data_IF_910752953957
#
_entry.id   IF_910752953957
#
_cell.length_a   1.000
_cell.length_b   1.000
_cell.length_c   1.000
_cell.angle_alpha   90.00
_cell.angle_beta   90.00
_cell.angle_gamma   90.00
#
_symmetry.space_group_name_H-M   'P 1'
#
loop_
_entity.id
_entity.type
_entity.pdbx_description
1 polymer ?
#
# COMPACT_ATOMS: atom_id res chain seq x y z
N UNK A 1 -0.08 2.73 12.86
CA UNK A 1 -0.37 1.14 12.17
C UNK A 1 0.94 0.64 11.11
N UNK A 2 1.85 0.27 10.88
CA UNK A 2 2.42 -0.32 9.97
C UNK A 2 1.73 -0.68 8.73
N UNK A 3 2.89 0.22 8.21
CA UNK A 3 2.16 -0.19 6.34
C UNK A 3 3.20 -0.42 5.45
N UNK A 4 2.74 -0.91 4.68
CA UNK A 4 4.03 -1.23 3.16
C UNK A 4 3.06 -0.33 2.10
N UNK A 5 4.38 0.77 1.06
CA UNK A 5 3.90 1.65 0.25
C UNK A 5 4.99 2.28 -0.50
N UNK A 6 4.96 3.09 -1.20
CA UNK A 6 5.19 3.53 -2.08
C UNK A 6 5.00 5.15 -2.75
N UNK A 7 6.30 6.11 -2.54
CA UNK A 7 5.86 7.70 -2.44
C UNK A 7 5.96 8.00 -4.53
N UNK A 8 6.45 6.95 -5.58
CA UNK A 8 6.65 6.42 -6.98
C UNK A 8 6.72 5.38 -7.68
N UNK A 9 6.02 5.89 -8.67
CA UNK A 9 5.74 4.47 -9.39
C UNK A 9 6.89 4.53 -10.42
N UNK A 10 7.24 2.92 -10.46
CA UNK A 10 8.64 2.68 -10.84
C UNK A 10 8.68 0.98 -10.79
N UNK A 11 10.10 1.14 -11.63
CA UNK A 11 10.62 -0.73 -11.27
C UNK A 11 10.66 -0.81 -9.81
N UNK A 12 10.68 -2.61 -9.68
CA UNK A 12 10.98 -2.88 -8.54
C UNK A 12 12.64 -2.83 -8.00
N UNK A 13 13.67 -2.69 -8.48
CA UNK A 13 14.73 -2.18 -8.94
C UNK A 13 15.11 -1.40 -8.33
N UNK A 14 14.33 -0.31 -7.84
CA UNK A 14 14.31 1.29 -7.58
C UNK A 14 14.51 1.18 -5.77
N UNK A 15 15.67 1.75 -5.38
CA UNK A 15 15.50 1.56 -3.90
C UNK A 15 15.04 2.04 -2.45
N UNK A 16 13.84 2.76 -3.13
CA UNK A 16 12.67 3.17 -2.19
C UNK A 16 11.55 2.36 -3.35
N UNK A 17 11.35 1.20 -4.32
CA UNK A 17 10.25 0.76 -4.87
C UNK A 17 9.02 0.39 -3.35
N UNK A 18 9.58 -0.09 -2.51
CA UNK A 18 8.71 -0.62 -1.57
C UNK A 18 9.30 -0.20 0.15
N UNK A 19 8.40 0.71 0.95
CA UNK A 19 8.86 1.46 1.87
C UNK A 19 8.38 0.92 2.92
N UNK A 20 8.35 0.66 4.30
CA UNK A 20 7.87 0.43 5.66
C UNK A 20 7.65 1.86 6.23
N UNK A 21 6.49 2.09 6.77
CA UNK A 21 5.88 3.66 7.41
C UNK A 21 4.85 3.06 8.13
N UNK A 22 4.55 4.39 9.40
CA UNK A 22 3.77 4.54 9.84
C UNK A 22 2.43 5.44 9.62
N UNK A 23 1.17 5.15 9.36
CA UNK A 23 0.33 5.81 9.20
C UNK A 23 -0.47 5.75 10.49
N UNK A 24 -1.66 6.97 10.30
CA UNK A 24 -2.76 6.74 11.13
C UNK A 24 -3.91 5.24 11.26
N UNK A 25 -4.20 4.68 12.41
CA UNK A 25 -5.26 4.19 11.88
C UNK A 25 -6.41 4.59 11.31
N UNK A 26 -7.40 4.17 10.02
CA UNK A 26 -8.64 4.63 9.74
C UNK A 26 -9.63 5.05 10.59
N UNK A 27 -10.09 6.26 10.10
CA UNK A 27 -12.12 5.95 10.18
C UNK A 27 -12.39 5.46 9.57
N UNK A 28 -13.75 4.26 10.44
CA UNK A 28 -14.43 3.34 10.21
C UNK A 28 -16.01 4.36 9.59
N UNK A 29 -16.23 3.82 8.39
CA UNK A 29 -17.56 4.60 7.68
C UNK A 29 -18.72 3.15 8.64
N UNK A 30 -20.20 3.50 8.54
CA UNK A 30 -21.20 2.45 8.69
C UNK A 30 -21.05 1.32 8.06
N UNK A 31 -20.68 0.77 7.25
CA UNK A 31 -20.47 -0.44 6.45
C UNK A 31 -18.98 -1.15 6.38
N UNK A 32 -17.84 -0.60 6.81
CA UNK A 32 -16.48 -1.14 6.77
C UNK A 32 -16.07 -1.85 7.51
N UNK A 33 -14.93 -2.55 7.81
CA UNK A 33 -14.48 -3.24 8.89
C UNK A 33 -13.38 -3.38 9.30
N UNK A 34 -12.42 -2.88 10.52
CA UNK A 34 -11.05 -2.68 11.06
C UNK A 34 -10.63 -4.14 11.18
N UNK A 35 -9.77 -4.60 10.00
CA UNK A 35 -9.37 -5.81 10.74
C UNK A 35 -7.45 -6.08 10.65
N UNK A 36 -7.40 -6.86 12.15
CA UNK A 36 -6.24 -6.62 11.98
C UNK A 36 -5.88 -7.64 11.06
N UNK A 37 -4.78 -7.31 10.11
CA UNK A 37 -4.14 -8.23 8.69
C UNK A 37 -2.97 -9.20 9.38
N UNK A 38 -2.95 -10.09 9.29
CA UNK A 38 -1.85 -11.13 9.49
C UNK A 38 -1.55 -11.81 8.35
N UNK A 39 -2.08 -11.85 7.83
CA UNK A 39 -1.07 -12.24 5.99
C UNK A 39 -1.38 -12.10 4.85
N UNK A 40 -0.89 -11.67 3.67
CA UNK A 40 -1.20 -10.89 2.86
C UNK A 40 -0.93 -11.70 1.31
N UNK A 41 -1.25 -11.83 0.62
CA UNK A 41 -0.88 -12.30 -1.01
C UNK A 41 -0.29 -11.53 -1.62
N UNK A 42 0.91 -12.01 -3.11
CA UNK A 42 1.18 -10.39 -3.78
C UNK A 42 0.66 -11.35 -5.01
N UNK A 43 -0.23 -10.59 -5.94
CA UNK A 43 -0.69 -10.82 -7.17
C UNK A 43 0.03 -9.70 -7.91
N UNK A 44 -0.47 -10.27 -9.30
CA UNK A 44 0.12 -9.29 -10.24
C UNK A 44 -0.47 -8.34 -10.94
N UNK A 45 -1.41 -7.52 -9.83
CA UNK A 45 -2.24 -6.54 -9.98
C UNK A 45 -1.28 -5.52 -9.10
N UNK A 46 -0.75 -6.02 -7.85
CA UNK A 46 -0.01 -5.04 -6.86
C UNK A 46 1.26 -4.76 -8.09
N UNK A 47 1.85 -5.53 -8.78
CA UNK A 47 3.08 -5.15 -9.45
C UNK A 47 2.46 -4.01 -10.27
N UNK A 48 1.33 -4.02 -11.28
CA UNK A 48 0.81 -3.23 -11.99
C UNK A 48 1.06 -1.84 -11.56
N UNK A 49 0.10 -1.65 -10.66
CA UNK A 49 -0.57 -0.71 -9.16
C UNK A 49 0.94 -0.39 -9.41
N UNK A 50 2.00 -0.71 -8.41
CA UNK A 50 2.79 0.24 -7.95
C UNK A 50 3.74 0.58 -9.57
N UNK A 51 4.16 -0.04 -10.21
CA UNK A 51 4.76 0.11 -11.38
C UNK A 51 4.18 1.15 -12.60
N UNK A 52 3.20 1.60 -12.34
CA UNK A 52 2.16 2.38 -12.83
C UNK A 52 1.39 3.81 -12.56
N UNK A 53 0.85 3.53 -11.15
CA UNK A 53 -0.19 4.85 -10.78
C UNK A 53 0.75 5.66 -9.80
N UNK A 54 0.84 6.21 -9.98
CA UNK A 54 1.89 7.53 -9.03
C UNK A 54 0.74 7.48 -8.10
N UNK A 55 0.99 8.08 -7.03
CA UNK A 55 0.46 8.32 -5.56
C UNK A 55 -0.40 9.61 -5.73
N UNK A 56 -1.51 9.61 -5.10
CA UNK A 56 -2.22 11.36 -5.78
C UNK A 56 -2.11 12.08 -4.47
N UNK A 57 -1.65 11.60 -2.90
CA UNK A 57 -1.44 12.22 -2.41
C UNK A 57 -0.47 11.26 -0.86
N UNK A 58 0.87 11.63 -0.91
CA UNK A 58 1.56 11.14 0.35
C UNK A 58 2.03 9.23 -0.34
N UNK A 59 2.10 8.76 0.54
CA UNK A 59 3.25 7.24 0.43
C UNK A 59 1.59 6.81 0.15
N UNK A 60 1.48 6.13 -1.15
CA UNK A 60 0.53 5.23 -1.17
C UNK A 60 0.57 3.84 -0.49
N UNK A 61 0.08 2.93 0.07
CA UNK A 61 -0.67 1.59 0.72
C UNK A 61 -0.42 0.60 -0.55
N UNK A 62 0.08 -0.08 -0.47
CA UNK A 62 -0.21 -1.27 -1.66
C UNK A 62 -0.78 -2.46 -1.23
N UNK A 63 -1.39 -3.26 -1.77
CA UNK A 63 -2.15 -4.32 -1.00
C UNK A 63 -3.60 -4.31 -1.68
N UNK A 64 -4.43 -5.62 -1.86
CA UNK A 64 -5.87 -5.44 -2.28
C UNK A 64 -6.70 -6.55 -1.28
N UNK A 65 -6.13 -7.14 -0.11
CA UNK A 65 -6.02 -8.40 0.41
C UNK A 65 -6.95 -8.06 1.92
#
# INVERSE_FOLDING_TARGET
MKAIGYNQAGPITAPDALIEFETETPELGSQDLLVEVRGISVNPVDVKVRAKMAPEKGTKVIGYD
#
